data_IF_672519002240
#
_entry.id   IF_672519002240
#
_cell.length_a   1.000
_cell.length_b   1.000
_cell.length_c   1.000
_cell.angle_alpha   90.00
_cell.angle_beta   90.00
_cell.angle_gamma   90.00
#
_symmetry.space_group_name_H-M   'P 1'
#
loop_
_entity.id
_entity.type
_entity.pdbx_description
1 polymer ?
#
# COMPACT_ATOMS: atom_id res chain seq x y z
N UNK A 1 -21.15 11.45 24.19
CA UNK A 1 -19.33 11.66 23.19
C UNK A 1 -18.88 10.47 24.15
N UNK A 2 -18.23 9.71 23.38
CA UNK A 2 -17.71 8.52 23.57
C UNK A 2 -16.09 8.49 22.62
N UNK A 3 -15.01 8.28 22.97
CA UNK A 3 -13.82 9.22 22.89
C UNK A 3 -13.33 8.29 21.70
N UNK A 4 -12.63 8.87 20.90
CA UNK A 4 -11.86 8.22 19.45
C UNK A 4 -10.79 7.44 19.86
N UNK A 5 -10.06 7.22 21.34
CA UNK A 5 -9.16 6.00 21.76
C UNK A 5 -10.16 4.73 21.81
N UNK A 6 -11.66 4.28 21.80
CA UNK A 6 -11.86 2.65 21.91
C UNK A 6 -12.19 2.29 20.87
N UNK A 7 -11.88 3.19 19.75
CA UNK A 7 -11.99 2.33 18.50
C UNK A 7 -10.67 1.52 17.33
N UNK A 8 -9.52 2.52 17.84
CA UNK A 8 -8.13 2.31 17.98
C UNK A 8 -7.76 0.95 18.59
N UNK A 9 -8.19 0.58 20.08
CA UNK A 9 -8.14 -0.65 20.52
C UNK A 9 -8.66 -1.88 19.79
N UNK A 10 -10.10 -1.88 19.20
CA UNK A 10 -10.44 -2.88 18.64
C UNK A 10 -10.09 -3.12 17.19
N UNK A 11 -9.56 -2.53 16.58
CA UNK A 11 -8.74 -2.40 15.25
C UNK A 11 -7.38 -3.18 15.62
N UNK A 12 -6.74 -2.80 16.51
CA UNK A 12 -5.44 -4.05 16.74
C UNK A 12 -5.69 -5.03 16.74
N UNK A 13 -6.67 -5.96 17.43
CA UNK A 13 -7.26 -7.50 17.43
C UNK A 13 -7.75 -7.99 16.39
N UNK A 14 -7.85 -7.29 15.28
CA UNK A 14 -8.36 -7.79 13.99
C UNK A 14 -7.64 -8.03 12.97
N UNK A 15 -6.56 -7.66 13.52
CA UNK A 15 -4.92 -8.08 12.24
C UNK A 15 -4.62 -9.03 12.14
N UNK A 16 -5.04 -10.41 13.66
CA UNK A 16 -4.92 -11.96 13.26
C UNK A 16 -5.68 -12.21 12.12
N UNK A 17 -6.93 -12.06 11.39
CA UNK A 17 -7.60 -12.45 10.26
C UNK A 17 -7.80 -11.31 9.26
N UNK A 18 -7.69 -10.07 9.61
CA UNK A 18 -7.99 -9.51 8.52
C UNK A 18 -6.48 -9.86 7.30
N UNK A 19 -7.03 -9.87 6.05
CA UNK A 19 -6.34 -10.22 4.81
C UNK A 19 -6.06 -8.58 4.47
N UNK A 20 -4.58 -8.41 3.66
CA UNK A 20 -4.57 -7.28 3.16
C UNK A 20 -5.42 -7.13 1.76
N UNK A 21 -6.50 -6.19 1.56
CA UNK A 21 -6.88 -5.72 0.03
C UNK A 21 -6.37 -4.97 -0.58
N UNK A 22 -5.27 -3.92 -0.14
CA UNK A 22 -4.49 -2.65 -0.56
C UNK A 22 -2.92 -2.86 -0.03
N UNK A 23 -2.07 -2.67 -0.93
CA UNK A 23 -1.31 -1.99 -0.66
C UNK A 23 -0.60 -0.82 -1.37
N UNK A 24 -0.42 0.03 -0.95
CA UNK A 24 0.19 1.33 -1.65
C UNK A 24 1.63 1.27 -1.41
N UNK A 25 2.20 1.84 -2.34
CA UNK A 25 3.59 2.26 -2.80
C UNK A 25 3.96 3.94 -2.17
N UNK A 26 4.32 4.54 -1.51
CA UNK A 26 4.82 5.63 -1.79
C UNK A 26 6.43 6.36 -1.96
N UNK A 27 6.12 7.28 -2.88
CA UNK A 27 6.73 7.99 -3.72
C UNK A 27 6.65 9.26 -4.56
N UNK A 28 7.14 9.12 -5.56
CA UNK A 28 6.47 10.64 -5.94
C UNK A 28 6.35 10.19 -7.68
N UNK A 29 5.93 10.62 -8.48
CA UNK A 29 5.64 10.76 -10.02
C UNK A 29 6.34 11.00 -10.57
N UNK A 30 6.64 10.30 -11.51
CA UNK A 30 7.45 10.87 -12.58
C UNK A 30 8.89 10.20 -12.82
N UNK A 31 9.43 9.88 -14.17
CA UNK A 31 10.69 9.29 -14.50
C UNK A 31 11.97 9.84 -13.81
N UNK A 32 12.02 11.07 -13.54
CA UNK A 32 13.68 11.38 -12.57
C UNK A 32 13.43 11.06 -10.98
N UNK A 33 11.99 10.13 -10.90
CA UNK A 33 12.14 10.44 -9.12
C UNK A 33 12.48 8.22 -9.42
N UNK A 34 12.37 7.94 -10.55
CA UNK A 34 12.66 5.97 -10.81
C UNK A 34 14.22 6.16 -10.43
N UNK A 35 14.26 5.07 -9.59
CA UNK A 35 15.05 4.73 -8.59
C UNK A 35 15.74 5.48 -7.63
N UNK A 36 15.04 6.67 -7.04
CA UNK A 36 15.43 7.06 -5.87
C UNK A 36 14.90 6.50 -4.98
N UNK A 37 15.53 6.41 -3.22
CA UNK A 37 15.40 5.98 -1.98
C UNK A 37 13.34 6.20 -1.68
N UNK A 38 13.37 7.78 -2.01
CA UNK A 38 12.06 7.82 -1.54
C UNK A 38 10.81 7.10 -2.90
N UNK A 39 11.42 6.30 -3.66
CA UNK A 39 10.50 5.47 -4.66
C UNK A 39 10.55 4.28 -4.93
N UNK A 40 10.85 3.91 -3.63
CA UNK A 40 11.74 2.57 -2.90
C UNK A 40 10.31 1.80 -3.10
N UNK A 41 9.32 2.41 -2.64
CA UNK A 41 7.38 1.76 -2.59
C UNK A 41 6.91 1.54 -4.12
N UNK A 42 7.02 2.49 -4.80
CA UNK A 42 6.58 2.02 -6.13
C UNK A 42 7.46 0.99 -6.66
N UNK A 43 8.69 0.80 -6.45
CA UNK A 43 9.97 -0.20 -7.32
C UNK A 43 9.26 -1.87 -6.52
N UNK A 44 8.81 -1.49 -5.32
CA UNK A 44 8.41 -2.92 -4.38
C UNK A 44 7.09 -3.30 -4.86
N UNK A 45 5.78 -1.95 -5.59
CA UNK A 45 4.62 -2.43 -6.01
C UNK A 45 4.97 -2.76 -7.21
N UNK A 46 6.21 -2.69 -8.13
CA UNK A 46 6.41 -3.34 -9.77
C UNK A 46 6.95 -4.69 -9.58
N UNK A 47 7.91 -4.71 -8.54
CA UNK A 47 7.96 -6.32 -8.42
C UNK A 47 7.20 -7.70 -7.87
N UNK A 48 5.81 -6.70 -7.05
CA UNK A 48 4.50 -7.41 -6.80
C UNK A 48 4.03 -7.55 -7.73
N UNK A 49 4.08 -6.77 -8.68
CA UNK A 49 3.08 -6.78 -9.89
C UNK A 49 3.65 -7.76 -10.76
N UNK A 50 4.63 -7.74 -11.24
CA UNK A 50 5.35 -8.82 -12.06
C UNK A 50 5.45 -10.65 -10.84
N UNK A 51 5.69 -10.73 -10.32
CA UNK A 51 6.12 -12.11 -9.30
C UNK A 51 4.53 -12.35 -9.39
N UNK A 52 3.16 -11.46 -9.17
CA UNK A 52 2.05 -12.56 -9.29
C UNK A 52 1.49 -11.97 -10.12
N UNK A 53 1.50 -11.32 -11.17
CA UNK A 53 0.86 -11.15 -12.48
C UNK A 53 1.35 -12.42 -13.43
N UNK A 54 2.60 -12.47 -13.33
CA UNK A 54 3.02 -14.30 -13.85
C UNK A 54 2.33 -15.47 -13.59
N UNK A 55 1.58 -15.59 -12.44
CA UNK A 55 0.39 -16.54 -11.62
C UNK A 55 -0.48 -16.11 -11.89
N UNK A 56 -1.26 -15.14 -12.29
CA UNK A 56 -2.66 -15.01 -12.44
C UNK A 56 -2.84 -14.55 -14.05
N UNK A 57 -1.88 -14.33 -15.19
CA UNK A 57 -2.31 -14.15 -16.22
C UNK A 57 -2.39 -12.26 -16.32
N UNK A 58 -2.22 -11.81 -17.21
CA UNK A 58 -1.88 -10.66 -18.45
C UNK A 58 -4.17 -9.91 -17.73
N UNK A 59 -3.85 -9.67 -16.60
CA UNK A 59 -4.73 -8.37 -16.27
C UNK A 59 -5.00 -7.06 -16.86
N UNK A 60 -5.17 -6.66 -17.48
CA UNK A 60 -5.10 -4.93 -18.24
C UNK A 60 -6.06 -4.09 -17.16
N UNK A 61 -5.75 -3.66 -16.28
CA UNK A 61 -6.34 -2.60 -15.40
C UNK A 61 -6.31 -1.33 -16.20
N UNK A 62 -7.29 -0.46 -16.15
CA UNK A 62 -7.40 0.44 -17.35
C UNK A 62 -6.95 2.07 -16.48
N UNK A 63 -6.24 2.08 -15.29
CA UNK A 63 -5.25 2.62 -14.61
C UNK A 63 -4.01 2.69 -14.42
N UNK A 64 -3.20 3.74 -14.97
CA UNK A 64 -1.51 3.61 -14.30
C UNK A 64 -1.44 3.68 -13.09
N UNK A 65 -2.68 3.78 -12.11
CA UNK A 65 -2.62 4.37 -11.07
C UNK A 65 -2.73 2.99 -10.24
N UNK A 66 -3.57 1.79 -10.23
CA UNK A 66 -4.00 0.52 -9.61
C UNK A 66 -3.69 -0.43 -10.55
N UNK A 67 -2.90 -1.46 -9.60
CA UNK A 67 -3.11 -2.62 -10.33
C UNK A 67 -3.90 -3.54 -9.32
N UNK A 68 -3.97 -5.03 -9.98
CA UNK A 68 -5.07 -5.81 -9.16
C UNK A 68 -3.81 -6.92 -9.36
N UNK A 69 -3.32 -7.89 -8.09
CA UNK A 69 -2.39 -9.09 -8.23
C UNK A 69 -3.43 -10.26 -7.19
N UNK A 70 -2.86 -11.09 -7.29
CA UNK A 70 -4.05 -12.42 -6.83
C UNK A 70 -2.36 -13.21 -5.61
N UNK A 71 -2.93 -13.46 -4.58
CA UNK A 71 -1.96 -13.59 -3.49
C UNK A 71 -3.32 -15.11 -2.88
N UNK A 72 -2.68 -16.13 -2.95
CA UNK A 72 -3.45 -17.18 -1.83
C UNK A 72 -5.13 -17.02 -2.68
N UNK A 73 -5.37 -16.80 -3.29
CA UNK A 73 -7.06 -16.98 -3.86
C UNK A 73 -7.37 -15.36 -3.77
N UNK A 74 -6.86 -14.43 -2.85
CA UNK A 74 -7.26 -12.91 -2.08
C UNK A 74 -6.72 -12.02 -3.47
N UNK A 75 -7.56 -11.51 -4.12
CA UNK A 75 -7.39 -10.07 -4.78
C UNK A 75 -6.87 -8.86 -4.11
N UNK A 76 -6.09 -8.26 -4.50
CA UNK A 76 -4.97 -7.70 -3.60
C UNK A 76 -4.71 -6.34 -4.58
N UNK A 77 -5.32 -5.01 -4.24
CA UNK A 77 -4.87 -3.90 -5.05
C UNK A 77 -4.08 -3.50 -4.92
N UNK A 78 -2.76 -2.88 -5.69
CA UNK A 78 -1.34 -2.20 -5.51
C UNK A 78 -1.91 -1.07 -5.98
N UNK A 79 -1.60 0.26 -5.21
CA UNK A 79 -1.98 1.61 -5.30
C UNK A 79 -0.55 2.26 -5.16
N UNK A 80 -0.15 2.66 -6.89
CA UNK A 80 0.84 3.66 -7.01
C UNK A 80 0.13 5.27 -7.02
N UNK A 81 1.49 5.90 -6.28
CA UNK A 81 1.34 7.31 -5.47
C UNK A 81 0.70 8.24 -6.95
N UNK A 82 -0.37 8.84 -6.61
CA UNK A 82 -0.63 10.16 -8.01
C UNK A 82 -0.54 11.32 -7.60
N UNK A 83 -0.03 11.48 -6.17
CA UNK A 83 0.64 12.49 -6.04
C UNK A 83 1.71 12.86 -5.55
N UNK A 84 2.64 13.92 -5.21
CA UNK A 84 3.56 14.32 -4.76
C UNK A 84 3.56 13.54 -2.73
N UNK A 85 4.89 12.87 -2.91
CA UNK A 85 5.31 12.40 -1.43
C UNK A 85 4.76 13.04 -0.42
N UNK A 86 4.42 14.51 -0.20
CA UNK A 86 3.98 15.37 0.96
C UNK A 86 2.55 15.71 0.72
N UNK A 87 1.80 14.95 -0.49
CA UNK A 87 0.46 15.18 -1.01
C UNK A 87 -0.35 13.65 -0.54
N UNK A 88 0.91 12.51 -0.09
CA UNK A 88 -0.21 11.29 -1.01
C UNK A 88 -1.28 11.01 0.46
N UNK A 89 -0.86 11.40 1.50
CA UNK A 89 -1.56 10.80 2.62
C UNK A 89 -3.37 11.18 2.41
N UNK A 90 -3.63 12.44 1.94
CA UNK A 90 -5.09 13.23 1.89
C UNK A 90 -5.79 12.32 0.98
N UNK A 91 -5.14 11.97 -0.30
CA UNK A 91 -5.68 11.44 -1.87
C UNK A 91 -5.87 9.85 -1.22
N UNK A 92 -5.39 9.45 -0.72
CA UNK A 92 -5.15 7.82 -0.54
C UNK A 92 -6.34 7.36 0.41
N UNK A 93 -6.09 8.36 1.53
CA UNK A 93 -7.49 7.43 2.56
C UNK A 93 -8.63 8.24 1.91
N UNK A 94 -8.81 9.27 1.13
CA UNK A 94 -10.52 9.31 0.60
C UNK A 94 -11.07 7.74 -0.38
N UNK A 95 -9.75 7.81 -1.30
CA UNK A 95 -10.09 6.50 -2.17
C UNK A 95 -9.84 5.03 -1.24
N UNK A 96 -9.62 5.00 -0.23
CA UNK A 96 -9.67 3.96 0.87
C UNK A 96 -11.00 4.02 1.05
N UNK A 97 -11.50 4.65 2.07
CA UNK A 97 -12.71 4.92 2.75
C UNK A 97 -13.89 4.57 1.49
N UNK A 98 -13.62 5.15 0.03
CA UNK A 98 -14.46 5.20 -0.58
C UNK A 98 -14.92 3.62 -1.25
N UNK A 99 -13.86 2.87 -1.02
CA UNK A 99 -14.03 1.41 -1.71
C UNK A 99 -14.09 0.58 -0.64
N UNK A 100 -14.98 0.88 0.76
CA UNK A 100 -14.85 0.17 1.82
C UNK A 100 -13.85 -0.66 2.74
N UNK A 101 -12.67 -0.40 2.03
CA UNK A 101 -11.27 -0.84 2.81
C UNK A 101 -11.56 -0.48 4.34
N UNK A 102 -11.00 -1.16 5.71
CA UNK A 102 -10.85 -0.82 6.68
C UNK A 102 -8.98 -0.95 6.54
N UNK A 103 -8.56 0.45 7.65
CA UNK A 103 -7.04 0.77 8.00
C UNK A 103 -6.79 -0.81 7.93
N UNK A 104 -6.95 -1.51 9.15
CA UNK A 104 -6.91 -3.14 8.87
C UNK A 104 -6.13 -3.84 7.60
N UNK A 105 -7.04 -3.69 6.67
CA UNK A 105 -7.05 -4.23 5.07
C UNK A 105 -5.56 -3.34 4.14
N UNK A 106 -4.93 -2.64 5.23
CA UNK A 106 -4.07 -1.46 3.97
C UNK A 106 -2.52 -1.80 4.38
N UNK A 107 -1.81 -2.23 3.73
CA UNK A 107 -0.06 -2.06 3.74
C UNK A 107 0.27 -0.91 3.01
N UNK A 108 1.22 -0.39 3.63
CA UNK A 108 1.71 1.16 2.87
C UNK A 108 3.44 0.60 3.21
N UNK A 109 3.83 0.58 1.82
CA UNK A 109 5.53 0.33 1.91
C UNK A 109 5.68 1.94 1.55
N UNK A 110 7.02 2.36 2.50
CA UNK A 110 7.72 3.62 2.50
C UNK A 110 9.09 3.56 2.53
N UNK A 111 10.30 4.33 2.29
CA UNK A 111 11.32 4.31 2.87
C UNK A 111 11.37 4.58 4.24
N UNK A 112 12.72 4.64 5.24
CA UNK A 112 12.63 4.48 6.47
C UNK A 112 14.16 5.03 6.47
N UNK A 113 14.65 6.51 6.65
CA UNK A 113 15.59 6.85 7.07
C UNK A 113 16.63 6.13 8.00
N UNK A 114 16.30 5.49 9.16
CA UNK A 114 16.69 5.15 10.46
C UNK A 114 17.33 3.56 9.92
N UNK A 115 16.67 2.85 8.85
CA UNK A 115 16.98 1.92 8.81
C UNK A 115 18.21 1.49 7.73
N UNK A 116 18.92 0.37 8.32
CA UNK A 116 19.90 0.29 7.55
C UNK A 116 20.01 -0.17 5.96
N UNK A 117 20.45 0.09 5.04
CA UNK A 117 20.15 -0.54 3.66
C UNK A 117 19.73 -2.05 3.62
N UNK A 118 19.20 -2.64 2.88
CA UNK A 118 18.36 -4.32 3.28
C UNK A 118 17.65 -4.84 4.43
N UNK A 119 17.51 -3.67 5.36
CA UNK A 119 16.73 -3.93 6.32
C UNK A 119 14.90 -3.26 6.11
N UNK A 120 14.34 -4.39 6.95
CA UNK A 120 12.67 -4.49 6.24
C UNK A 120 12.42 -4.44 7.44
N UNK A 121 11.21 -3.29 7.94
CA UNK A 121 10.71 -3.88 9.25
C UNK A 121 9.03 -3.46 9.39
N UNK A 122 8.21 -4.28 9.98
CA UNK A 122 6.92 -3.80 9.77
C UNK A 122 6.24 -3.19 11.01
N UNK A 123 5.59 -2.69 11.08
CA UNK A 123 4.39 -2.20 11.73
C UNK A 123 3.46 -1.89 11.55
N UNK A 124 2.20 -1.68 12.54
CA UNK A 124 0.95 -1.68 12.56
C UNK A 124 0.23 -0.31 12.34
N UNK A 125 1.51 0.61 12.96
CA UNK A 125 0.92 1.81 12.98
C UNK A 125 2.66 2.67 13.30
N UNK A 126 2.38 3.89 13.07
CA UNK A 126 3.78 4.50 13.16
C UNK A 126 4.38 4.82 14.34
#
# INVERSE_FOLDING_TARGET
MSTKASQVHDDVNAVGEARPRLICGLGNPGAKYVGTRHNIGVSCLDELAVAYSLASGPKKSSESTFKEIEIDGNKIVLAYPTSFYNETGLGLAEKIRKQGIRPSEVVVICDDIDLSAGEVRMRLTG
#
